data_IF_681679050577
#
_entry.id   IF_681679050577
#
_cell.length_a   1.000
_cell.length_b   1.000
_cell.length_c   1.000
_cell.angle_alpha   90.00
_cell.angle_beta   90.00
_cell.angle_gamma   90.00
#
_symmetry.space_group_name_H-M   'P 1'
#
loop_
_entity.id
_entity.type
_entity.pdbx_description
1 polymer ?
#
# COMPACT_ATOMS: atom_id res chain seq x y z
N UNK A 1 7.25 26.67 22.81
CA UNK A 1 5.54 26.37 22.58
C UNK A 1 5.66 26.41 21.46
N UNK A 2 6.69 26.86 20.27
CA UNK A 2 6.48 26.88 18.55
C UNK A 2 7.56 25.63 18.32
N UNK A 3 8.21 24.86 18.71
CA UNK A 3 8.81 23.69 18.87
C UNK A 3 7.83 22.63 18.90
N UNK A 4 6.89 22.78 19.84
CA UNK A 4 5.93 21.50 20.23
C UNK A 4 5.08 21.60 19.43
N UNK A 5 4.50 22.89 18.68
CA UNK A 5 3.38 22.61 17.88
C UNK A 5 3.69 22.37 16.62
N UNK A 6 5.48 22.84 16.16
CA UNK A 6 5.54 22.43 14.78
C UNK A 6 5.78 20.73 15.29
N UNK A 7 6.32 20.18 16.11
CA UNK A 7 6.19 18.87 15.93
C UNK A 7 4.81 18.00 15.99
N UNK A 8 3.84 19.03 16.51
CA UNK A 8 2.69 18.25 16.75
C UNK A 8 2.33 18.00 15.59
N UNK A 9 2.20 19.47 14.38
CA UNK A 9 2.07 19.09 13.13
C UNK A 9 2.39 18.40 12.05
N UNK A 10 4.04 17.63 12.64
CA UNK A 10 4.15 17.17 11.85
C UNK A 10 4.11 15.65 12.00
N UNK A 11 3.53 15.34 13.64
CA UNK A 11 3.01 14.02 13.90
C UNK A 11 1.99 13.89 13.10
N UNK A 12 1.05 15.14 13.18
CA UNK A 12 -0.56 14.66 12.44
C UNK A 12 0.09 14.71 10.70
N UNK A 13 1.44 14.93 9.98
CA UNK A 13 1.31 14.42 9.00
C UNK A 13 2.21 13.33 8.82
N UNK A 14 2.88 13.02 9.61
CA UNK A 14 3.13 11.79 9.64
C UNK A 14 1.57 10.60 9.94
N UNK A 15 1.38 10.45 10.92
CA UNK A 15 -0.15 10.13 10.92
C UNK A 15 -1.12 9.54 9.79
N UNK A 16 -0.89 11.38 9.19
CA UNK A 16 -2.26 11.20 7.87
C UNK A 16 -1.28 10.08 6.67
N UNK A 17 -0.35 9.85 7.09
CA UNK A 17 0.68 9.11 5.68
C UNK A 17 0.16 7.63 6.08
N UNK A 18 0.18 7.08 7.67
CA UNK A 18 -0.24 5.95 8.08
C UNK A 18 -1.56 5.80 7.88
N UNK A 19 -2.28 6.72 8.21
CA UNK A 19 -4.03 6.65 8.15
C UNK A 19 -3.89 5.79 6.59
N UNK A 20 -3.53 7.06 5.75
CA UNK A 20 -3.67 6.42 3.69
C UNK A 20 -3.23 4.86 3.46
N UNK A 21 -2.01 4.29 4.23
CA UNK A 21 -1.33 3.06 4.37
C UNK A 21 -2.42 2.60 4.96
N UNK A 22 -2.88 2.59 6.12
CA UNK A 22 -3.36 1.14 7.46
C UNK A 22 -4.92 1.37 6.24
N UNK A 23 -5.83 2.68 5.99
CA UNK A 23 -6.80 2.08 5.60
C UNK A 23 -7.60 1.30 4.28
N UNK A 24 -6.30 1.29 3.71
CA UNK A 24 -6.27 -0.15 2.77
C UNK A 24 -5.92 -1.44 3.21
N UNK A 25 -5.43 -1.45 4.54
CA UNK A 25 -4.95 -2.64 5.11
C UNK A 25 -5.98 -2.79 5.74
N UNK A 26 -6.83 -2.19 6.23
CA UNK A 26 -7.83 -2.17 7.23
C UNK A 26 -9.42 -2.58 6.51
N UNK A 27 -9.28 -2.31 5.20
CA UNK A 27 -10.41 -3.06 4.25
C UNK A 27 -10.36 -4.09 4.02
N UNK A 28 -8.81 -4.80 3.34
CA UNK A 28 -8.69 -6.02 3.32
C UNK A 28 -8.77 -6.88 4.89
N UNK A 29 -7.67 -6.78 5.69
CA UNK A 29 -7.35 -7.73 6.95
C UNK A 29 -8.75 -7.64 7.78
N UNK A 30 -9.49 -6.03 8.04
CA UNK A 30 -10.68 -5.89 8.58
C UNK A 30 -12.28 -6.33 8.15
N UNK A 31 -12.22 -6.57 6.80
CA UNK A 31 -13.50 -7.24 6.55
C UNK A 31 -13.33 -8.43 5.53
N UNK A 32 -12.15 -8.76 5.48
CA UNK A 32 -11.97 -10.24 4.97
C UNK A 32 -11.72 -11.21 5.45
N UNK A 33 -10.81 -10.44 6.01
CA UNK A 33 -10.32 -11.72 7.43
C UNK A 33 -8.88 -12.22 6.91
N UNK A 34 -8.08 -11.08 5.87
CA UNK A 34 -6.76 -12.09 5.09
C UNK A 34 -5.75 -11.06 5.45
N UNK A 35 -4.97 -11.45 6.30
CA UNK A 35 -3.18 -10.84 6.52
C UNK A 35 -2.04 -10.68 5.20
N UNK A 36 -2.57 -9.81 4.54
CA UNK A 36 -1.83 -9.42 3.42
C UNK A 36 -0.15 -8.56 3.69
N UNK A 37 0.54 -9.20 3.81
CA UNK A 37 1.93 -8.54 3.98
C UNK A 37 2.27 -8.05 2.39
N UNK A 38 2.08 -8.84 1.56
CA UNK A 38 2.37 -7.28 0.41
C UNK A 38 1.49 -6.33 0.07
N UNK A 39 0.46 -5.85 1.11
CA UNK A 39 0.15 -4.73 0.79
C UNK A 39 1.10 -3.18 0.74
N UNK A 40 2.02 -3.72 1.50
CA UNK A 40 3.62 -2.45 1.43
C UNK A 40 3.99 -2.06 -0.20
N UNK A 41 4.26 -3.48 -0.39
CA UNK A 41 4.67 -3.59 -1.97
C UNK A 41 3.54 -3.02 -2.82
N UNK A 42 2.61 -3.42 -2.55
CA UNK A 42 1.57 -2.18 -3.28
C UNK A 42 1.63 -0.88 -3.03
N UNK A 43 2.05 -0.53 -2.33
CA UNK A 43 2.64 1.29 -1.97
C UNK A 43 3.24 1.54 -2.50
N UNK A 44 5.03 0.45 -2.80
CA UNK A 44 5.66 0.67 -3.58
C UNK A 44 5.30 0.46 -4.96
N UNK A 45 4.77 -0.34 -5.53
CA UNK A 45 4.36 -0.30 -6.56
C UNK A 45 3.66 1.10 -7.45
N UNK A 46 2.85 1.88 -6.54
CA UNK A 46 2.18 3.03 -6.57
C UNK A 46 3.42 4.50 -6.27
N UNK A 47 3.95 4.19 -5.79
CA UNK A 47 5.17 5.07 -5.80
C UNK A 47 6.00 5.23 -7.00
N UNK A 48 6.10 3.90 -7.64
CA UNK A 48 6.76 3.69 -8.71
C UNK A 48 6.11 3.87 -10.35
N UNK A 49 5.05 3.53 -9.82
CA UNK A 49 3.54 4.60 -10.95
C UNK A 49 3.50 6.11 -10.78
N UNK A 50 3.90 6.51 -9.91
CA UNK A 50 4.17 8.19 -9.80
C UNK A 50 5.00 8.54 -10.26
N UNK A 51 6.47 8.08 -9.92
CA UNK A 51 7.52 8.21 -10.97
C UNK A 51 7.86 7.94 -12.39
N UNK A 52 6.83 7.04 -13.25
CA UNK A 52 6.68 6.40 -14.35
C UNK A 52 5.84 7.58 -14.83
N UNK A 53 4.56 7.99 -14.10
CA UNK A 53 4.08 9.23 -14.97
C UNK A 53 4.70 10.61 -14.65
N UNK A 54 5.48 10.43 -13.71
CA UNK A 54 6.08 12.25 -13.85
C UNK A 54 7.36 12.29 -15.25
N UNK A 55 7.82 10.89 -15.48
CA UNK A 55 8.61 10.88 -16.55
C UNK A 55 8.20 10.94 -17.69
N UNK A 56 6.76 10.22 -17.88
CA UNK A 56 6.12 10.74 -18.88
C UNK A 56 5.60 11.77 -19.17
N UNK A 57 5.30 12.66 -18.07
CA UNK A 57 4.99 14.48 -18.05
C UNK A 57 5.93 15.54 -18.64
N UNK A 58 7.05 15.07 -18.05
CA UNK A 58 8.48 16.01 -18.34
C UNK A 58 8.28 16.36 -19.84
N UNK A 59 8.35 15.59 -20.66
CA UNK A 59 8.67 15.65 -22.04
C UNK A 59 7.08 16.90 -22.67
N UNK A 60 6.42 16.94 -22.09
CA UNK A 60 4.81 17.87 -22.51
C UNK A 60 5.07 19.23 -22.15
N UNK A 61 6.17 19.82 -21.64
CA UNK A 61 5.93 21.10 -20.86
C UNK A 61 5.77 21.37 -19.59
N UNK A 62 6.07 22.73 -19.01
CA UNK A 62 5.99 22.99 -17.43
C UNK A 62 4.31 23.15 -17.39
N UNK A 63 3.27 23.42 -17.85
CA UNK A 63 2.21 23.81 -17.70
C UNK A 63 1.13 22.40 -17.27
N UNK A 64 1.89 21.40 -18.00
CA UNK A 64 0.90 19.95 -18.30
C UNK A 64 1.80 19.39 -17.05
N UNK A 65 3.14 19.72 -17.37
CA UNK A 65 4.04 18.78 -15.68
C UNK A 65 3.32 19.31 -14.53
N UNK A 66 2.23 20.30 -14.31
CA UNK A 66 1.97 20.62 -12.88
C UNK A 66 1.07 19.57 -12.63
N UNK A 67 0.10 19.31 -13.46
CA UNK A 67 -0.87 18.29 -13.43
C UNK A 67 -0.50 16.55 -13.01
N UNK A 68 0.83 16.39 -13.49
CA UNK A 68 1.22 15.29 -13.46
C UNK A 68 0.57 13.91 -12.38
N UNK A 69 1.11 15.01 -11.40
CA UNK A 69 0.32 14.21 -9.77
C UNK A 69 -0.82 13.86 -9.23
N UNK A 70 -1.39 14.87 -10.08
CA UNK A 70 -2.97 14.36 -10.19
C UNK A 70 -3.82 13.11 -11.21
N UNK A 71 -2.94 13.16 -12.42
CA UNK A 71 -2.89 11.79 -12.76
C UNK A 71 -2.30 10.37 -12.07
N UNK A 72 -1.03 10.68 -11.80
CA UNK A 72 -0.48 9.37 -10.95
C UNK A 72 -1.06 9.66 -9.97
N UNK A 73 -2.03 9.79 -8.92
CA UNK A 73 -2.77 9.47 -8.44
C UNK A 73 -3.78 8.47 -8.56
N UNK A 74 -4.36 8.96 -9.63
CA UNK A 74 -5.18 7.79 -10.52
C UNK A 74 -4.57 7.02 -10.97
N UNK A 75 -3.70 6.70 -11.79
CA UNK A 75 -2.68 6.02 -12.02
C UNK A 75 -2.11 4.64 -10.94
N UNK A 76 -1.86 5.61 -9.85
CA UNK A 76 -1.41 5.07 -8.62
C UNK A 76 -2.50 3.77 -8.30
N UNK A 77 -3.55 4.70 -7.81
CA UNK A 77 -5.10 3.71 -7.34
C UNK A 77 -5.41 2.60 -8.77
N UNK A 78 -5.62 2.72 -10.02
CA UNK A 78 -5.78 1.89 -11.14
C UNK A 78 -4.67 1.03 -10.91
N UNK A 79 -3.61 1.05 -11.33
CA UNK A 79 -2.51 0.21 -11.53
C UNK A 79 -2.25 -0.97 -10.14
N UNK A 80 -2.41 -0.59 -8.68
CA UNK A 80 -2.73 -0.96 -7.86
C UNK A 80 -3.24 -2.36 -7.28
N UNK A 81 -4.87 -1.34 -7.72
CA UNK A 81 -6.19 -1.92 -7.81
C UNK A 81 -6.05 -3.61 -8.84
N UNK A 82 -5.73 -3.28 -9.87
CA UNK A 82 -5.17 -4.39 -10.85
C UNK A 82 -4.75 -5.29 -10.58
N UNK A 83 -3.19 -5.00 -9.79
CA UNK A 83 -2.28 -6.04 -9.31
C UNK A 83 -2.82 -6.40 -8.20
N UNK A 84 -3.83 -5.80 -7.08
CA UNK A 84 -4.49 -6.58 -6.09
C UNK A 84 -5.70 -7.43 -6.72
N UNK A 85 -6.31 -6.71 -7.29
CA UNK A 85 -7.34 -7.98 -8.03
C UNK A 85 -6.96 -9.29 -9.08
N UNK A 86 -5.79 -9.16 -9.61
CA UNK A 86 -5.22 -10.20 -9.97
C UNK A 86 -4.49 -11.22 -8.71
N UNK A 87 -3.58 -10.50 -7.40
CA UNK A 87 -3.09 -11.24 -6.75
C UNK A 87 -4.50 -11.89 -5.86
N UNK A 88 -5.28 -11.68 -5.75
CA UNK A 88 -6.91 -12.09 -5.09
C UNK A 88 -7.19 -13.18 -6.04
N UNK A 89 -7.68 -13.22 -7.31
CA UNK A 89 -8.15 -14.42 -7.92
C UNK A 89 -7.01 -15.40 -7.93
N UNK A 90 -5.79 -14.96 -8.53
CA UNK A 90 -4.86 -16.22 -8.68
C UNK A 90 -4.24 -17.19 -7.61
N UNK A 91 -3.90 -16.35 -6.40
CA UNK A 91 -3.45 -16.78 -4.90
C UNK A 91 -4.47 -16.81 -3.67
N UNK A 92 -4.80 -15.55 -3.44
CA UNK A 92 -5.35 -15.35 -2.47
C UNK A 92 -6.82 -16.08 -2.40
N UNK A 93 -7.70 -16.00 -3.30
CA UNK A 93 -9.30 -17.09 -3.38
C UNK A 93 -9.08 -18.18 -2.80
N UNK A 94 -7.77 -18.92 -3.01
CA UNK A 94 -7.61 -20.28 -2.82
C UNK A 94 -7.09 -20.36 -1.25
N UNK A 95 -6.82 -19.43 -0.63
CA UNK A 95 -6.25 -19.56 0.70
C UNK A 95 -7.00 -19.13 1.92
N UNK A 96 -8.58 -18.83 1.43
CA UNK A 96 -9.53 -18.42 2.29
C UNK A 96 -9.53 -19.04 3.70
N UNK A 97 -9.77 -18.93 4.79
CA UNK A 97 -9.78 -19.68 5.94
C UNK A 97 -8.48 -20.19 6.30
N UNK A 98 -7.14 -20.05 5.68
CA UNK A 98 -5.89 -20.70 6.20
C UNK A 98 -5.09 -19.03 6.09
N UNK A 99 -5.48 -19.38 7.64
CA UNK A 99 -4.13 -17.18 7.81
C UNK A 99 -2.65 -17.80 7.62
N UNK A 100 -2.14 -18.78 8.26
CA UNK A 100 -0.90 -18.70 7.96
C UNK A 100 -0.46 -19.01 6.88
N UNK A 101 -1.21 -20.01 5.45
CA UNK A 101 -0.67 -19.86 4.50
C UNK A 101 -0.73 -18.52 3.61
N UNK A 102 -1.96 -18.12 4.00
CA UNK A 102 -2.33 -16.95 3.72
C UNK A 102 -0.77 -15.85 3.47
N UNK A 103 -0.43 -15.84 4.75
CA UNK A 103 0.21 -14.50 5.20
C UNK A 103 1.81 -15.42 4.47
N UNK A 104 1.86 -16.48 4.76
CA UNK A 104 2.99 -16.95 3.88
C UNK A 104 3.54 -17.06 2.43
N UNK A 105 2.18 -17.03 1.91
CA UNK A 105 2.17 -17.08 0.51
C UNK A 105 2.01 -15.34 -0.30
N UNK A 106 1.71 -14.61 0.59
CA UNK A 106 1.60 -12.72 0.92
C UNK A 106 3.09 -12.35 0.98
N UNK A 107 3.43 -13.36 1.51
CA UNK A 107 5.07 -13.01 1.91
C UNK A 107 5.53 -13.13 0.99
N UNK A 108 6.19 -13.92 0.09
CA UNK A 108 6.36 -14.58 -1.05
C UNK A 108 6.40 -13.68 -2.40
N UNK A 109 5.12 -13.26 -2.56
CA UNK A 109 4.57 -12.08 -3.18
C UNK A 109 5.19 -11.17 -3.35
N UNK A 110 5.30 -10.62 -1.65
CA UNK A 110 6.06 -9.09 -1.63
C UNK A 110 7.97 -9.54 -2.13
N UNK A 111 8.36 -10.73 -1.94
CA UNK A 111 9.85 -11.01 -2.43
C UNK A 111 9.54 -10.59 -3.80
N UNK A 112 8.80 -11.00 -4.32
CA UNK A 112 8.52 -11.27 -5.94
C UNK A 112 8.31 -10.16 -6.78
N UNK A 113 7.59 -9.05 -5.94
CA UNK A 113 7.32 -7.50 -6.49
C UNK A 113 8.63 -6.98 -5.79
N UNK A 114 9.37 -7.37 -4.94
CA UNK A 114 10.71 -6.42 -4.83
C UNK A 114 11.66 -6.47 -5.72
N UNK A 115 11.31 -7.94 -6.32
CA UNK A 115 12.70 -8.77 -7.29
C UNK A 115 12.31 -8.14 -8.63
N UNK A 116 10.79 -7.87 -8.99
CA UNK A 116 10.31 -7.26 -10.15
C UNK A 116 10.68 -6.44 -10.55
N UNK A 117 10.73 -5.30 -9.63
CA UNK A 117 10.77 -3.78 -8.94
C UNK A 117 12.56 -3.25 -9.72
N UNK A 118 13.37 -4.18 -9.06
CA UNK A 118 14.67 -4.42 -9.17
C UNK A 118 15.51 -4.91 -10.84
N UNK A 119 14.64 -5.11 -11.26
CA UNK A 119 15.03 -6.18 -12.03
C UNK A 119 14.20 -5.69 -13.66
N UNK A 120 12.86 -4.98 -13.43
CA UNK A 120 12.32 -4.49 -14.60
C UNK A 120 13.10 -3.56 -15.36
N UNK A 121 13.12 -4.05 -16.80
CA UNK A 121 14.19 -3.56 -17.76
C UNK A 121 13.12 -3.04 -19.28
N UNK A 122 13.95 -2.40 -20.42
CA UNK A 122 12.99 -2.74 -21.11
C UNK A 122 13.12 -4.09 -22.07
N UNK A 123 13.94 -4.88 -21.90
CA UNK A 123 14.17 -5.98 -22.29
C UNK A 123 13.21 -7.25 -21.79
N UNK A 124 12.90 -7.14 -20.37
CA UNK A 124 12.04 -7.54 -19.62
C UNK A 124 10.25 -7.26 -19.91
N UNK A 125 10.16 -6.10 -19.93
CA UNK A 125 8.53 -5.70 -20.44
C UNK A 125 8.63 -5.96 -21.79
N UNK A 126 9.38 -5.95 -22.64
CA UNK A 126 9.60 -6.99 -24.32
C UNK A 126 8.81 -8.29 -24.05
N UNK A 127 9.93 -8.78 -23.31
CA UNK A 127 9.53 -10.10 -23.53
C UNK A 127 8.20 -10.67 -22.31
N UNK A 128 8.16 -9.98 -21.56
CA UNK A 128 6.55 -10.61 -20.83
C UNK A 128 5.48 -9.95 -22.26
N UNK A 129 5.65 -9.07 -22.54
CA UNK A 129 4.40 -8.50 -23.24
C UNK A 129 4.47 -9.51 -24.26
N UNK A 130 5.50 -9.77 -25.34
CA UNK A 130 5.55 -11.09 -26.01
C UNK A 130 5.33 -12.26 -25.26
N UNK A 131 5.10 -12.91 -24.10
CA UNK A 131 4.82 -13.89 -23.83
C UNK A 131 3.31 -13.86 -23.82
N UNK A 132 2.80 -12.86 -22.87
CA UNK A 132 1.46 -12.40 -22.91
C UNK A 132 0.59 -12.22 -24.49
N UNK A 133 1.16 -12.15 -25.39
CA UNK A 133 0.37 -11.67 -26.47
C UNK A 133 0.38 -13.03 -27.40
N UNK A 134 1.47 -14.14 -27.28
CA UNK A 134 1.59 -15.46 -27.53
C UNK A 134 0.32 -16.36 -27.30
N UNK A 135 0.48 -16.35 -25.37
CA UNK A 135 -0.20 -16.81 -24.70
C UNK A 135 -1.62 -16.75 -24.92
N UNK A 136 -2.58 -15.41 -24.93
CA UNK A 136 -3.55 -15.03 -25.65
C UNK A 136 -3.89 -15.35 -26.56
N UNK A 137 -2.89 -15.19 -27.67
CA UNK A 137 -2.74 -15.44 -29.60
C UNK A 137 -3.40 -17.09 -29.43
N UNK A 138 -2.66 -17.58 -28.47
CA UNK A 138 -2.73 -19.20 -28.61
C UNK A 138 -3.90 -20.00 -28.40
N UNK A 139 -4.69 -19.62 -27.05
CA UNK A 139 -6.04 -19.12 -26.43
C UNK A 139 -6.94 -18.56 -27.80
N UNK A 140 -7.06 -17.77 -28.25
CA UNK A 140 -8.12 -17.17 -29.22
C UNK A 140 -8.17 -17.68 -30.32
N UNK A 141 -6.87 -17.98 -30.88
CA UNK A 141 -6.99 -18.83 -31.95
C UNK A 141 -6.84 -20.43 -32.39
N UNK A 142 -7.31 -20.83 -30.93
CA UNK A 142 -7.48 -22.45 -31.01
C UNK A 142 -8.70 -22.62 -31.50
N UNK A 143 -8.66 -23.54 -32.64
CA UNK A 143 -10.01 -24.25 -33.53
C UNK A 143 -10.72 -24.58 -32.48
N UNK A 144 -12.33 -24.38 -32.72
CA UNK A 144 -13.61 -24.59 -32.00
C UNK A 144 -13.62 -26.07 -31.21
N UNK A 145 -13.14 -26.76 -32.78
CA UNK A 145 -13.03 -28.35 -32.13
C UNK A 145 -12.02 -28.37 -31.17
N UNK A 146 -10.82 -28.12 -30.95
CA UNK A 146 -9.93 -27.99 -29.57
C UNK A 146 -10.26 -27.59 -28.33
N UNK A 147 -11.06 -26.06 -28.38
CA UNK A 147 -11.69 -25.62 -27.32
C UNK A 147 -12.87 -26.33 -26.34
N UNK A 148 -13.21 -27.27 -27.10
CA UNK A 148 -14.49 -28.22 -26.68
C UNK A 148 -14.20 -29.69 -26.14
N UNK A 149 -12.57 -30.04 -26.62
CA UNK A 149 -12.08 -31.40 -26.02
C UNK A 149 -11.54 -31.05 -24.63
N UNK A 150 -11.80 -32.61 -23.88
CA UNK A 150 -11.72 -32.57 -22.38
C UNK A 150 -10.00 -32.29 -22.02
N UNK A 151 -9.43 -32.18 -23.15
CA UNK A 151 -7.47 -32.11 -22.69
C UNK A 151 -7.60 -30.32 -23.02
N UNK A 152 -8.55 -29.43 -23.06
CA UNK A 152 -8.04 -27.83 -23.62
C UNK A 152 -7.45 -27.66 -22.36
N UNK A 153 -7.74 -27.53 -21.37
CA UNK A 153 -6.64 -27.15 -20.22
C UNK A 153 -5.77 -27.37 -20.09
N UNK A 154 -5.34 -28.93 -20.39
CA UNK A 154 -3.97 -28.95 -20.51
C UNK A 154 -3.22 -28.45 -21.67
N UNK A 155 -3.90 -28.69 -22.70
CA UNK A 155 -3.07 -27.46 -24.29
C UNK A 155 -3.02 -26.05 -23.71
N UNK A 156 -3.76 -25.87 -23.18
CA UNK A 156 -3.91 -24.42 -23.02
C UNK A 156 -2.80 -23.97 -21.87
N UNK A 157 -2.50 -24.68 -21.20
CA UNK A 157 -1.54 -24.42 -19.81
C UNK A 157 0.15 -24.99 -20.82
N UNK A 158 0.21 -25.72 -20.92
CA UNK A 158 1.00 -26.12 -22.35
C UNK A 158 1.39 -24.65 -23.23
N UNK A 159 0.45 -24.21 -23.87
CA UNK A 159 0.59 -23.03 -24.75
C UNK A 159 1.47 -21.87 -23.60
N UNK A 160 0.76 -21.56 -22.84
CA UNK A 160 1.05 -20.61 -21.81
C UNK A 160 2.69 -20.87 -21.61
N UNK A 161 3.08 -22.65 -20.64
CA UNK A 161 4.38 -22.37 -20.00
C UNK A 161 5.52 -22.27 -21.62
N UNK A 162 4.90 -22.56 -22.84
CA UNK A 162 5.61 -22.34 -24.17
C UNK A 162 5.90 -20.91 -24.41
N UNK A 163 4.87 -19.83 -24.39
CA UNK A 163 4.82 -18.95 -24.58
C UNK A 163 6.24 -17.63 -23.68
N UNK A 164 5.71 -18.31 -22.33
CA UNK A 164 6.20 -17.73 -21.26
C UNK A 164 8.18 -18.37 -21.32
N UNK A 165 8.25 -19.68 -22.03
CA UNK A 165 10.13 -19.73 -22.44
C UNK A 165 10.36 -18.64 -23.59
N UNK A 166 9.29 -18.81 -24.50
CA UNK A 166 10.05 -17.68 -25.98
C UNK A 166 9.63 -16.19 -25.32
N UNK A 167 9.31 -15.66 -24.34
CA UNK A 167 9.40 -14.22 -23.70
C UNK A 167 10.54 -14.37 -22.83
N UNK A 168 11.01 -15.68 -22.17
CA UNK A 168 12.00 -15.58 -21.48
C UNK A 168 13.61 -15.59 -22.47
N UNK A 169 13.52 -16.26 -23.10
CA UNK A 169 14.77 -16.26 -24.53
C UNK A 169 14.43 -14.88 -24.83
N UNK A 170 13.50 -14.21 -25.28
CA UNK A 170 13.67 -12.91 -26.14
C UNK A 170 14.19 -11.78 -25.07
N UNK A 171 13.54 -12.05 -23.75
CA UNK A 171 14.66 -11.39 -22.53
C UNK A 171 16.05 -11.72 -22.58
N UNK A 172 16.37 -12.80 -22.74
CA UNK A 172 17.83 -13.07 -22.80
C UNK A 172 18.70 -12.60 -23.87
N UNK A 173 17.85 -12.96 -25.44
CA UNK A 173 18.60 -12.42 -26.37
C UNK A 173 19.01 -10.83 -26.62
N UNK A 174 17.98 -9.98 -25.94
CA UNK A 174 17.68 -8.84 -26.02
C UNK A 174 18.89 -8.07 -24.19
N UNK A 175 19.32 -9.23 -24.05
CA UNK A 175 19.88 -8.84 -22.73
C UNK A 175 21.50 -8.13 -23.15
N UNK A 176 22.16 -8.82 -24.24
CA UNK A 176 23.27 -8.18 -25.12
C UNK A 176 23.33 -6.95 -25.34
N UNK A 177 22.06 -6.30 -25.04
CA UNK A 177 22.28 -5.05 -25.57
C UNK A 177 22.01 -4.22 -23.95
N UNK A 178 23.53 -3.40 -23.99
CA UNK A 178 23.28 -2.70 -22.54
C UNK A 178 22.32 -1.52 -22.54
N UNK A 179 21.64 -0.95 -23.96
CA UNK A 179 20.70 0.31 -23.64
C UNK A 179 19.09 -0.73 -23.08
N UNK A 180 19.05 -1.82 -23.84
CA UNK A 180 17.54 -2.66 -23.45
C UNK A 180 17.86 -3.26 -22.07
N UNK A 181 18.75 -4.07 -21.77
CA UNK A 181 19.15 -4.37 -20.37
C UNK A 181 18.93 -4.13 -19.42
N UNK A 182 19.53 -2.27 -19.20
CA UNK A 182 19.53 -1.40 -18.09
C UNK A 182 18.54 -1.21 -17.38
N UNK A 183 18.07 -1.43 -16.16
CA UNK A 183 17.54 -1.77 -15.20
C UNK A 183 16.51 -0.19 -15.26
N UNK A 184 14.93 0.10 -15.32
CA UNK A 184 14.77 1.13 -15.44
C UNK A 184 14.88 2.22 -13.84
N UNK A 185 14.42 1.01 -12.89
CA UNK A 185 14.79 1.88 -11.21
C UNK A 185 16.16 1.16 -10.84
N UNK A 186 16.29 -0.16 -10.82
CA UNK A 186 17.51 -0.27 -10.26
C UNK A 186 17.11 -0.57 -8.82
N UNK A 187 18.35 -0.92 -7.96
CA UNK A 187 18.40 -0.89 -6.60
C UNK A 187 18.40 0.44 -5.73
N UNK A 188 18.73 1.88 -6.59
CA UNK A 188 18.69 3.14 -5.93
C UNK A 188 16.80 3.55 -5.41
N UNK A 189 17.01 4.11 -4.61
CA UNK A 189 15.86 5.31 -4.54
C UNK A 189 15.75 6.18 -5.59
N UNK A 190 14.85 6.53 -5.74
CA UNK A 190 13.98 7.27 -6.98
C UNK A 190 13.56 8.61 -6.41
N UNK A 191 13.85 9.75 -6.89
CA UNK A 191 12.96 10.71 -6.08
C UNK A 191 11.77 11.66 -7.02
N UNK A 192 11.11 11.60 -6.47
CA UNK A 192 9.62 12.36 -6.93
C UNK A 192 10.14 14.05 -6.86
N UNK A 193 9.94 14.89 -8.21
CA UNK A 193 9.54 16.42 -8.14
C UNK A 193 8.10 16.64 -7.74
N UNK A 194 8.20 17.26 -6.72
CA UNK A 194 6.72 17.74 -6.09
C UNK A 194 6.35 18.73 -7.31
N UNK A 195 5.09 19.21 -7.10
CA UNK A 195 4.60 20.05 -8.32
C UNK A 195 4.96 21.42 -7.86
N UNK A 196 4.71 22.48 -8.75
CA UNK A 196 5.54 23.64 -8.00
C UNK A 196 4.05 24.11 -7.19
N UNK A 197 2.94 23.78 -7.47
CA UNK A 197 1.69 24.47 -6.68
C UNK A 197 1.68 24.07 -4.96
N UNK A 198 2.30 22.57 -4.89
CA UNK A 198 2.89 21.88 -3.91
C UNK A 198 3.96 22.42 -2.78
N UNK A 199 4.56 23.08 -3.56
CA UNK A 199 6.15 23.96 -3.15
C UNK A 199 5.67 25.25 -2.21
N UNK A 200 6.37 25.19 -1.58
CA UNK A 200 6.20 26.49 -0.11
C UNK A 200 5.30 26.32 0.86
N UNK A 201 4.75 27.31 1.10
CA UNK A 201 3.99 27.40 2.12
C UNK A 201 2.61 28.40 2.18
N UNK A 202 1.65 26.96 2.32
CA UNK A 202 0.22 27.63 1.97
C UNK A 202 -0.21 28.48 3.00
N UNK A 203 0.40 28.73 4.38
CA UNK A 203 -0.21 29.59 5.15
C UNK A 203 1.03 29.35 6.28
N UNK A 204 0.49 30.39 7.49
CA UNK A 204 1.20 30.53 8.68
C UNK A 204 0.41 30.27 10.19
N UNK A 205 0.48 29.56 10.39
CA UNK A 205 -0.71 29.06 12.08
C UNK A 205 0.79 29.90 13.01
N UNK A 206 0.36 30.59 14.11
CA UNK A 206 1.27 31.04 15.25
C UNK A 206 3.00 31.51 15.26
N UNK A 207 3.11 31.78 13.65
CA UNK A 207 4.52 32.26 13.16
C UNK A 207 5.46 31.01 12.40
N UNK A 208 4.62 29.78 12.15
CA UNK A 208 5.40 28.38 11.85
C UNK A 208 4.31 28.21 10.60
N UNK A 209 5.38 28.43 9.71
CA UNK A 209 5.31 27.67 8.14
C UNK A 209 4.66 26.56 7.71
N UNK A 210 3.46 26.43 7.42
CA UNK A 210 2.79 25.09 6.54
C UNK A 210 3.33 24.89 5.32
N UNK A 211 4.37 23.36 5.16
CA UNK A 211 4.32 23.27 4.18
C UNK A 211 2.67 22.58 3.16
N UNK A 212 2.55 22.95 2.22
CA UNK A 212 2.20 23.06 1.12
C UNK A 212 1.87 21.63 1.07
N UNK A 213 3.18 20.69 0.73
CA UNK A 213 2.57 18.98 0.54
C UNK A 213 2.08 18.10 2.21
N UNK A 214 2.55 18.52 3.27
CA UNK A 214 1.68 18.12 4.70
C UNK A 214 0.04 18.44 4.20
N UNK A 215 0.24 19.65 4.35
CA UNK A 215 -1.73 19.57 4.11
C UNK A 215 -2.20 19.26 2.86
N UNK A 216 -1.75 19.27 1.86
CA UNK A 216 -2.17 18.42 0.83
C UNK A 216 -2.11 16.70 1.36
N UNK A 217 -1.61 16.21 1.87
CA UNK A 217 -1.35 14.73 2.09
C UNK A 217 -2.90 14.87 3.45
N UNK A 218 -2.33 15.59 4.29
CA UNK A 218 -3.30 15.53 5.69
C UNK A 218 -5.21 15.42 4.63
N UNK A 219 -5.28 16.37 3.89
CA UNK A 219 -6.36 16.28 3.62
C UNK A 219 -7.01 15.31 2.11
N UNK A 220 -5.91 14.75 1.47
CA UNK A 220 -6.17 13.46 0.56
C UNK A 220 -6.57 12.03 1.89
N UNK A 221 -5.47 12.39 3.02
CA UNK A 221 -5.99 11.47 3.42
C UNK A 221 -7.20 11.20 3.98
N UNK A 222 -7.82 12.34 4.54
CA UNK A 222 -9.41 12.62 5.19
C UNK A 222 -10.50 12.24 4.31
N UNK A 223 -9.94 13.09 2.63
CA UNK A 223 -10.89 12.93 1.24
C UNK A 223 -11.19 11.41 1.21
N UNK A 224 -10.01 10.36 1.32
CA UNK A 224 -9.92 9.42 0.88
C UNK A 224 -10.86 8.69 1.86
N UNK A 225 -10.88 8.84 2.97
CA UNK A 225 -11.05 8.12 4.21
C UNK A 225 -12.65 8.49 3.96
N UNK A 226 -12.92 9.45 3.62
CA UNK A 226 -14.16 9.65 3.40
C UNK A 226 -15.35 9.23 2.20
N UNK A 227 -14.10 9.27 1.69
CA UNK A 227 -14.73 8.18 -0.17
C UNK A 227 -15.40 6.68 0.19
N UNK A 228 -14.17 6.51 0.99
CA UNK A 228 -14.17 5.06 1.26
C UNK A 228 -15.28 5.10 2.49
N UNK A 229 -15.58 5.75 3.77
CA UNK A 229 -16.57 5.58 4.56
C UNK A 229 -17.86 5.81 3.79
N UNK A 230 -17.91 6.87 2.61
CA UNK A 230 -19.11 6.81 1.83
C UNK A 230 -19.71 5.61 0.62
N UNK A 231 -18.25 5.19 0.24
CA UNK A 231 -18.20 3.77 -0.32
C UNK A 231 -19.23 2.47 0.51
N UNK A 232 -18.73 2.39 1.45
CA UNK A 232 -18.91 1.58 2.33
C UNK A 232 -20.45 1.22 2.56
N UNK A 233 -20.91 2.80 2.92
CA UNK A 233 -22.44 3.23 3.78
C UNK A 233 -23.31 3.04 2.83
N UNK A 234 -22.92 4.07 1.70
CA UNK A 234 -24.29 4.30 0.62
C UNK A 234 -24.12 3.39 -0.77
N UNK A 235 -22.95 2.70 -1.05
CA UNK A 235 -23.59 1.90 -2.07
C UNK A 235 -23.67 0.49 -2.36
N UNK A 236 -24.17 -0.13 -2.86
CA UNK A 236 -25.18 -0.94 -2.93
C UNK A 236 -23.59 -2.34 -2.99
N UNK A 237 -22.85 -2.12 -3.60
CA UNK A 237 -21.05 -2.63 -3.42
C UNK A 237 -20.58 -2.84 -1.85
N UNK A 238 -20.75 -1.49 -1.22
CA UNK A 238 -20.28 -1.22 0.48
C UNK A 238 -21.74 -2.37 0.86
N UNK A 239 -23.01 -2.34 0.64
CA UNK A 239 -23.93 -3.25 1.22
C UNK A 239 -23.44 -5.06 1.03
N UNK A 240 -23.12 -5.37 -0.10
CA UNK A 240 -23.00 -7.10 -0.09
C UNK A 240 -21.70 -6.89 0.21
N UNK A 241 -20.55 -5.59 0.34
CA UNK A 241 -19.53 -6.08 1.49
C UNK A 241 -19.81 -6.40 2.66
N UNK A 242 -20.46 -5.68 3.26
CA UNK A 242 -20.67 -5.63 4.73
C UNK A 242 -21.73 -6.82 5.22
N UNK A 243 -22.59 -7.56 3.73
CA UNK A 243 -23.35 -8.44 3.82
C UNK A 243 -22.12 -9.73 3.86
N UNK A 244 -21.18 -9.82 3.01
CA UNK A 244 -19.97 -10.83 3.15
C UNK A 244 -19.60 -11.03 4.55
N UNK A 245 -18.95 -10.00 5.13
CA UNK A 245 -17.93 -9.76 5.92
C UNK A 245 -18.76 -10.50 7.55
N UNK A 246 -20.38 -10.13 7.60
CA UNK A 246 -21.25 -10.98 8.45
C UNK A 246 -21.43 -12.54 8.08
N UNK A 247 -21.73 -12.79 7.33
CA UNK A 247 -21.78 -13.85 7.05
C UNK A 247 -21.76 -14.44 5.46
N UNK A 248 -20.41 -15.23 5.10
CA UNK A 248 -19.88 -15.11 3.77
C UNK A 248 -20.95 -16.38 3.63
N UNK A 249 -21.56 -17.57 3.89
CA UNK A 249 -21.85 -18.93 3.80
C UNK A 249 -23.15 -18.23 3.02
N UNK A 250 -24.30 -17.56 4.58
CA UNK A 250 -25.11 -17.35 3.89
C UNK A 250 -25.63 -16.20 3.01
N UNK A 251 -24.79 -15.06 2.70
CA UNK A 251 -24.08 -14.52 1.47
C UNK A 251 -24.61 -15.06 0.24
N UNK A 252 -23.74 -15.84 0.35
CA UNK A 252 -23.63 -16.62 -1.20
C UNK A 252 -25.00 -17.34 -1.33
N UNK A 253 -25.42 -18.11 -0.84
CA UNK A 253 -27.22 -18.66 -0.65
C UNK A 253 -28.35 -17.50 -0.79
N UNK A 254 -27.84 -16.50 -0.35
CA UNK A 254 -29.11 -15.13 -0.79
C UNK A 254 -28.23 -14.90 -2.53
N UNK A 255 -27.15 -15.39 -2.80
CA UNK A 255 -27.25 -14.94 -4.36
C UNK A 255 -26.20 -13.76 -4.67
N UNK A 256 -25.77 -13.62 -3.54
CA UNK A 256 -24.78 -12.17 -3.64
C UNK A 256 -23.38 -12.68 -4.02
N UNK A 257 -23.08 -12.33 -4.70
CA UNK A 257 -21.56 -12.72 -6.08
C UNK A 257 -20.41 -12.65 -5.31
N UNK A 258 -19.97 -13.75 -3.97
CA UNK A 258 -18.94 -13.68 -2.75
C UNK A 258 -17.26 -13.57 -3.70
N UNK A 259 -17.34 -13.82 -4.51
CA UNK A 259 -15.81 -14.09 -5.58
C UNK A 259 -15.62 -12.37 -6.28
N UNK A 260 -16.78 -12.20 -6.75
CA UNK A 260 -16.53 -10.69 -6.83
C UNK A 260 -16.45 -9.26 -5.78
N UNK A 261 -17.18 -9.60 -4.84
CA UNK A 261 -17.28 -8.67 -3.96
C UNK A 261 -15.79 -9.31 -3.58
N UNK A 262 -15.33 -10.21 -3.05
CA UNK A 262 -14.01 -10.12 -2.37
C UNK A 262 -12.88 -9.37 -3.36
N UNK A 263 -12.95 -9.73 -4.93
CA UNK A 263 -12.30 -9.04 -5.93
C UNK A 263 -11.98 -7.38 -5.62
N UNK A 264 -13.27 -6.92 -5.78
CA UNK A 264 -13.49 -6.03 -5.59
C UNK A 264 -12.91 -4.93 -4.34
N UNK A 265 -13.38 -5.86 -3.31
CA UNK A 265 -12.94 -5.47 -1.84
C UNK A 265 -11.36 -5.10 -1.76
N UNK A 266 -10.63 -6.48 -2.03
CA UNK A 266 -9.02 -6.52 -2.05
C UNK A 266 -8.89 -5.52 -3.15
N UNK A 267 -9.25 -4.95 -4.36
CA UNK A 267 -8.77 -4.25 -5.17
C UNK A 267 -8.90 -2.61 -4.86
N UNK A 268 -9.71 -2.25 -4.02
CA UNK A 268 -9.61 -1.14 -3.45
C UNK A 268 -9.14 -0.68 -2.17
N UNK A 269 -8.55 -1.99 -1.33
CA UNK A 269 -7.93 -1.68 -0.50
C UNK A 269 -6.10 -1.70 -1.12
N UNK A 270 -5.97 -2.54 -2.25
CA UNK A 270 -4.70 -2.52 -3.17
C UNK A 270 -4.42 -0.92 -3.51
N UNK A 271 -5.63 -0.69 -3.89
CA UNK A 271 -5.79 1.02 -5.32
C UNK A 271 -5.36 2.15 -4.01
N UNK A 272 -6.05 1.67 -2.50
CA UNK A 272 -5.33 2.76 -1.40
C UNK A 272 -4.27 2.73 -1.02
N UNK A 273 -3.30 1.92 -1.07
CA UNK A 273 -2.15 1.19 -0.86
C UNK A 273 -1.38 1.97 -1.66
N UNK A 274 -1.57 1.96 -3.13
CA UNK A 274 -0.94 2.70 -4.34
C UNK A 274 -0.83 4.23 -4.06
N UNK A 275 -2.02 4.59 -3.77
CA UNK A 275 -2.46 6.24 -3.40
C UNK A 275 -1.32 6.58 -1.96
N UNK A 276 -1.28 5.80 -1.45
CA UNK A 276 -0.42 6.33 0.09
C UNK A 276 0.76 6.13 -0.25
N UNK A 277 1.42 4.94 -1.43
CA UNK A 277 2.71 5.11 -1.73
C UNK A 277 2.79 6.38 -2.90
N UNK A 278 1.93 6.70 -3.86
CA UNK A 278 2.26 8.23 -4.07
C UNK A 278 2.20 8.92 -3.31
N UNK A 279 1.97 9.29 -2.25
CA UNK A 279 1.58 10.15 -0.94
C UNK A 279 2.91 10.13 -0.32
N UNK A 280 3.73 8.65 0.02
CA UNK A 280 4.97 9.03 0.22
C UNK A 280 6.32 9.41 -0.84
N UNK A 281 6.12 9.17 -1.43
CA UNK A 281 7.00 10.27 -2.83
C UNK A 281 7.24 11.75 -2.77
N UNK A 282 6.24 12.53 -2.07
CA UNK A 282 6.25 13.76 -1.40
C UNK A 282 6.92 14.03 -0.51
N UNK A 283 7.14 13.15 0.40
CA UNK A 283 8.10 13.25 1.56
C UNK A 283 9.66 12.95 1.33
N UNK A 284 9.79 12.25 0.44
CA UNK A 284 11.10 11.74 0.24
C UNK A 284 11.35 10.76 -0.80
N UNK A 285 12.46 10.19 -0.86
CA UNK A 285 13.21 9.34 -1.29
C UNK A 285 12.15 7.81 -1.40
N UNK A 286 12.11 7.41 -2.44
CA UNK A 286 11.17 6.14 -2.51
C UNK A 286 12.33 4.71 -3.25
N UNK A 287 12.60 3.90 -2.58
CA UNK A 287 13.16 2.81 -3.09
C UNK A 287 12.66 1.01 -3.08
N UNK A 288 13.19 0.33 -3.66
CA UNK A 288 12.21 -1.11 -3.57
C UNK A 288 11.69 -1.74 -2.49
N UNK A 289 12.49 -1.08 -1.02
CA UNK A 289 12.52 -1.37 0.17
C UNK A 289 11.31 -0.58 0.84
N UNK A 290 10.83 0.30 0.24
CA UNK A 290 9.67 0.79 0.76
C UNK A 290 8.08 0.20 1.64
N UNK A 291 7.91 -0.83 0.67
CA UNK A 291 7.18 -2.04 1.37
C UNK A 291 7.10 -2.14 3.08
N UNK A 292 8.71 -2.87 3.17
CA UNK A 292 8.78 -3.38 4.11
C UNK A 292 8.86 -2.63 5.45
N UNK A 293 9.36 -0.99 5.25
CA UNK A 293 9.39 -0.45 6.21
C UNK A 293 8.00 0.25 6.72
N UNK A 294 7.14 0.44 5.52
CA UNK A 294 5.58 0.52 6.60
C UNK A 294 4.87 -0.67 6.86
N UNK A 295 4.69 -1.31 5.77
CA UNK A 295 3.70 -2.74 6.35
C UNK A 295 3.72 -3.08 7.80
N UNK A 296 4.97 -2.70 8.66
CA UNK A 296 4.66 -2.70 10.12
C UNK A 296 4.02 -1.91 10.67
N UNK A 297 4.52 -0.70 10.28
CA UNK A 297 3.58 0.61 10.93
C UNK A 297 1.96 0.55 10.50
N UNK A 298 1.55 -0.07 9.21
CA UNK A 298 0.54 -0.15 8.97
C UNK A 298 -0.44 -0.87 9.84
N UNK A 299 0.17 -2.47 9.87
CA UNK A 299 -0.30 -3.36 10.77
C UNK A 299 -0.30 -2.97 12.63
N UNK A 300 0.89 -2.15 12.93
CA UNK A 300 0.68 -1.79 14.18
C UNK A 300 -0.81 -0.42 14.45
N UNK A 301 -0.75 0.16 13.51
CA UNK A 301 -1.86 1.03 13.20
C UNK A 301 -3.75 0.28 13.57
N UNK A 302 -3.76 -0.84 12.70
CA UNK A 302 -5.10 -1.73 12.81
C UNK A 302 -4.78 -2.19 13.85
N UNK A 303 -4.05 -2.98 14.67
CA UNK A 303 -4.07 -3.92 15.55
C UNK A 303 -4.62 -2.99 16.65
N UNK A 304 -3.84 -1.90 16.97
CA UNK A 304 -3.63 -0.87 18.30
C UNK A 304 -5.65 0.11 17.98
N UNK A 305 -6.00 0.52 16.50
CA UNK A 305 -7.31 0.74 16.28
C UNK A 305 -8.67 0.41 16.76
N UNK A 306 -7.84 -1.34 16.58
CA UNK A 306 -9.13 -2.50 16.35
C UNK A 306 -9.17 -2.84 14.99
N UNK A 307 -8.80 -4.22 14.60
CA UNK A 307 -9.49 -4.80 13.66
C UNK A 307 -10.67 -4.59 12.69
N UNK A 308 -10.75 -3.64 11.74
CA UNK A 308 -12.12 -3.69 11.04
C UNK A 308 -12.84 -2.37 11.00
N UNK A 309 -12.55 -1.23 12.67
CA UNK A 309 -12.73 -0.19 12.76
C UNK A 309 -12.27 0.90 12.24
N UNK A 310 -12.58 1.64 11.22
CA UNK A 310 -12.13 2.55 10.69
C UNK A 310 -12.02 3.89 11.30
N UNK A 311 -12.81 4.30 12.49
CA UNK A 311 -12.75 5.18 13.76
C UNK A 311 -11.16 4.93 14.47
N UNK A 312 -11.28 3.82 14.60
CA UNK A 312 -9.96 3.01 15.19
C UNK A 312 -8.43 3.40 14.55
N UNK A 313 -8.99 2.99 13.33
CA UNK A 313 -7.66 3.33 12.54
C UNK A 313 -7.33 4.94 12.76
N UNK A 314 -8.34 5.94 12.56
CA UNK A 314 -8.02 7.16 12.00
C UNK A 314 -7.25 7.40 13.63
N UNK A 315 -7.90 7.18 14.89
CA UNK A 315 -7.09 7.65 16.05
C UNK A 315 -5.75 6.95 16.41
N UNK A 316 -5.63 5.86 15.93
CA UNK A 316 -4.25 5.44 16.26
C UNK A 316 -3.55 5.45 15.13
N UNK A 317 -3.37 5.98 13.71
CA UNK A 317 -2.24 6.59 13.08
C UNK A 317 -2.45 7.71 13.37
N UNK A 318 -3.21 9.06 13.79
CA UNK A 318 -2.77 10.03 14.17
C UNK A 318 -1.63 10.48 15.55
N UNK A 319 -2.20 9.37 16.46
CA UNK A 319 -1.70 9.20 17.91
C UNK A 319 -0.48 8.22 17.44
N UNK A 320 -0.07 7.32 16.90
CA UNK A 320 1.18 7.29 16.45
C UNK A 320 2.23 7.71 15.69
N UNK A 321 1.44 8.53 15.03
CA UNK A 321 2.17 9.68 14.08
C UNK A 321 2.91 10.44 14.96
N UNK A 322 1.85 11.12 15.72
CA UNK A 322 2.70 12.22 16.69
C UNK A 322 3.31 11.97 17.95
N UNK A 323 3.50 10.33 18.19
CA UNK A 323 4.07 10.05 19.36
C UNK A 323 5.73 10.07 18.67
N UNK A 324 5.54 9.49 17.25
CA UNK A 324 6.37 8.95 16.58
C UNK A 324 7.43 10.24 16.41
N UNK A 325 6.54 11.51 16.02
CA UNK A 325 6.88 12.64 15.84
C UNK A 325 7.68 13.35 17.32
N UNK A 326 7.37 13.01 18.32
CA UNK A 326 7.68 13.89 19.75
C UNK A 326 8.80 13.42 20.45
N UNK A 327 8.69 11.59 19.52
CA UNK A 327 9.89 11.15 20.14
C UNK A 327 11.08 11.07 19.41
N UNK A 328 10.59 10.96 17.62
CA UNK A 328 11.78 11.06 16.91
C UNK A 328 12.96 12.14 16.64
N UNK A 329 12.06 12.85 17.40
CA UNK A 329 12.79 14.49 17.23
C UNK A 329 13.64 15.34 18.32
N UNK A 330 13.66 13.85 19.70
CA UNK A 330 14.03 14.77 20.62
C UNK A 330 13.46 15.57 21.54
N UNK A 331 12.17 16.56 21.03
CA UNK A 331 11.81 17.55 21.19
C UNK A 331 11.25 17.53 23.00
N UNK A 332 11.49 16.19 23.98
CA UNK A 332 10.94 15.80 25.12
C UNK A 332 12.53 16.62 25.84
N UNK A 333 13.52 16.36 25.75
CA UNK A 333 14.73 16.76 26.04
C UNK A 333 14.48 18.34 26.10
N UNK A 334 13.77 19.46 24.90
CA UNK A 334 13.76 20.41 24.92
C UNK A 334 12.73 21.01 25.96
N UNK A 335 11.75 20.18 26.05
CA UNK A 335 10.69 20.44 26.00
C UNK A 335 10.70 20.44 28.19
N UNK A 336 11.69 19.60 28.29
CA UNK A 336 11.82 19.17 30.32
C UNK A 336 13.78 19.40 30.25
N UNK A 337 14.12 20.44 30.49
CA UNK A 337 15.16 20.94 30.12
C UNK A 337 15.78 20.23 32.11
N UNK A 338 15.44 20.29 33.12
CA UNK A 338 15.55 19.71 34.38
C UNK A 338 15.44 18.43 34.51
N UNK A 339 14.99 17.70 33.42
CA UNK A 339 15.24 16.19 33.63
C UNK A 339 16.16 15.52 34.29
N UNK A 340 16.31 14.56 35.24
CA UNK A 340 17.31 13.92 35.76
C UNK A 340 18.25 13.26 34.78
N UNK A 341 19.66 13.19 34.73
CA UNK A 341 20.85 12.43 33.88
C UNK A 341 20.32 11.52 33.55
N UNK A 342 20.14 10.33 34.18
CA UNK A 342 19.46 8.85 33.65
C UNK A 342 17.86 9.10 32.87
N UNK A 343 17.16 10.42 32.81
CA UNK A 343 16.06 9.97 32.25
C UNK A 343 16.62 10.60 31.03
N UNK A 344 17.47 11.65 31.06
CA UNK A 344 17.75 12.74 29.66
C UNK A 344 18.51 11.29 28.66
N UNK A 345 19.36 10.65 29.13
CA UNK A 345 20.43 9.46 28.13
C UNK A 345 19.40 8.59 27.68
N UNK A 346 18.55 7.98 28.36
CA UNK A 346 17.69 7.63 27.77
C UNK A 346 16.05 7.79 26.59
N UNK A 347 16.28 9.35 27.14
CA UNK A 347 15.21 10.10 26.12
C UNK A 347 16.51 10.03 24.95
N UNK A 348 17.26 10.94 25.13
CA UNK A 348 18.69 10.79 23.95
C UNK A 348 18.54 9.46 22.88
N UNK A 349 18.95 8.48 23.61
CA UNK A 349 18.65 7.26 23.02
C UNK A 349 17.91 6.97 22.38
N UNK A 350 16.63 7.12 22.50
CA UNK A 350 15.39 7.27 21.77
C UNK A 350 14.78 8.33 21.14
N UNK A 351 15.93 8.66 20.83
CA UNK A 351 15.89 10.68 20.03
C UNK A 351 15.94 9.83 18.30
N UNK A 352 16.42 9.16 18.25
CA UNK A 352 15.90 8.92 16.68
C UNK A 352 15.17 8.46 15.96
N UNK A 353 15.16 8.52 14.66
CA UNK A 353 13.99 7.74 13.95
C UNK A 353 13.78 6.29 14.19
N UNK A 354 14.91 5.73 14.10
CA UNK A 354 14.91 4.24 14.52
C UNK A 354 14.25 3.50 15.36
N UNK A 355 14.87 4.36 16.24
CA UNK A 355 14.54 4.11 18.02
C UNK A 355 13.38 4.58 18.39
N UNK A 356 12.48 5.29 17.76
CA UNK A 356 11.37 5.27 18.61
C UNK A 356 10.41 4.74 17.67
N UNK A 357 10.43 4.18 16.82
CA UNK A 357 10.26 2.61 16.28
C UNK A 357 9.96 1.36 17.08
N UNK A 358 11.09 1.43 17.31
CA UNK A 358 11.80 0.20 18.98
C UNK A 358 10.76 0.55 20.02
N UNK A 359 10.69 1.79 20.64
CA UNK A 359 9.70 2.38 21.82
C UNK A 359 8.26 2.03 21.10
N UNK A 360 7.72 2.30 20.03
CA UNK A 360 6.43 2.54 19.81
C UNK A 360 5.84 0.97 19.68
N UNK A 361 6.95 0.13 19.25
CA UNK A 361 6.65 -1.32 19.32
C UNK A 361 6.40 -2.02 20.92
N UNK A 362 7.09 -1.77 21.60
CA UNK A 362 7.11 -2.10 23.37
C UNK A 362 5.82 -1.67 23.44
N UNK A 363 5.40 -0.23 23.44
CA UNK A 363 4.53 0.22 23.69
C UNK A 363 3.30 -0.86 23.35
N UNK A 364 2.90 -0.59 21.99
CA UNK A 364 1.78 -1.44 21.30
C UNK A 364 1.84 -3.03 21.77
N UNK A 365 2.93 -3.69 22.28
CA UNK A 365 3.11 -5.25 22.71
C UNK A 365 2.72 -4.71 24.20
N UNK A 366 2.71 -4.37 24.67
CA UNK A 366 2.70 -3.56 26.25
C UNK A 366 0.79 -3.72 26.28
N UNK A 367 0.69 -2.62 25.48
CA UNK A 367 -1.04 -2.17 24.89
C UNK A 367 -1.63 -3.40 25.19
N UNK A 368 -1.09 -4.35 24.08
CA UNK A 368 -1.99 -5.56 23.54
C UNK A 368 -1.99 -6.69 24.75
N UNK A 369 -1.40 -6.50 25.74
CA UNK A 369 -1.18 -7.75 26.98
C UNK A 369 -2.23 -7.30 27.76
N UNK A 370 -2.74 -5.78 27.96
CA UNK A 370 -4.10 -5.36 28.52
C UNK A 370 -5.17 -5.59 27.64
N UNK A 371 -5.22 -4.73 26.59
CA UNK A 371 -6.19 -5.16 25.25
C UNK A 371 -6.24 -5.53 24.31
N UNK A 372 -6.34 -6.98 24.15
CA UNK A 372 -5.79 -7.48 22.87
C UNK A 372 -6.73 -7.70 21.72
N UNK A 373 -7.95 -7.11 21.81
CA UNK A 373 -9.15 -6.58 20.59
C UNK A 373 -8.67 -5.33 20.22
N UNK A 374 -7.67 -4.43 20.85
CA UNK A 374 -7.31 -2.89 20.44
C UNK A 374 -8.26 -1.86 21.11
N UNK A 375 -8.29 -0.70 20.57
CA UNK A 375 -9.01 0.47 21.37
C UNK A 375 -10.17 0.63 20.86
N UNK A 376 -10.87 0.09 19.72
CA UNK A 376 -12.16 0.21 19.28
C UNK A 376 -12.75 -1.21 18.90
N UNK A 377 -12.78 -2.05 19.62
CA UNK A 377 -13.60 -3.41 19.09
C UNK A 377 -15.03 -3.57 18.16
N UNK A 378 -14.71 -4.11 17.71
CA UNK A 378 -16.20 -4.57 16.55
C UNK A 378 -17.03 -5.73 17.71
N UNK A 379 -18.05 -5.27 18.42
CA UNK A 379 -19.36 -6.19 19.13
C UNK A 379 -19.99 -7.16 17.78
N UNK A 380 -19.43 -8.68 17.79
CA UNK A 380 -19.91 -9.12 17.23
C UNK A 380 -19.12 -10.10 16.15
N UNK A 381 -18.08 -9.63 16.05
CA UNK A 381 -16.82 -11.18 15.35
C UNK A 381 -16.43 -11.62 16.33
N UNK A 382 -16.82 -12.91 16.66
CA UNK A 382 -15.93 -13.61 17.82
C UNK A 382 -14.84 -13.63 16.86
N UNK A 383 -14.08 -13.75 17.38
CA UNK A 383 -12.27 -14.13 16.45
C UNK A 383 -12.14 -16.06 17.14
N UNK A 384 -12.89 -16.81 16.42
CA UNK A 384 -13.33 -17.94 16.62
C UNK A 384 -11.52 -18.25 16.46
N UNK A 385 -10.90 -18.43 17.35
CA UNK A 385 -9.37 -19.28 16.78
C UNK A 385 -9.28 -20.18 16.49
#
# INVERSE_FOLDING_TARGET
>A
MELIFSQFLDGISIGAVLLLAATGLAIVFGLMGVINLAHGELMMVGAYVTFVTQNMFKPLGEGVFQLYYIVALFFAFVVTALVGVLLERTLIRQLYGRPLETLLATWGVSLVLIQFIRSVSTSMAIGIAIALVLGFAAGKFAPLKLRKAQFYPYLSGIAWIISAVIGFFAITAMSGSKVLSKPWFGPRNIDVTAPKWLQGSWGSVAGIELPGIRIFIIGLSFLLLALVAWFLTKSVWGLRIRAVTQNRQMSNCLGIPTDSVDSITFGIGSGLAGVAGAAITLLGSVGPNLGAAYIVSCFMVIVLGGVGNLVGTVIASLMLGIIQSIIGSGSLLIAFPDMPAAAASVVEFFATTSMSYVLIFIFIIAFLQFKPTGMFPQKGRSVEA
#
